data_IF_434866604856
#
_entry.id   IF_434866604856
#
_cell.length_a   1.000
_cell.length_b   1.000
_cell.length_c   1.000
_cell.angle_alpha   90.00
_cell.angle_beta   90.00
_cell.angle_gamma   90.00
#
_symmetry.space_group_name_H-M   'P 1'
#
loop_
_entity.id
_entity.type
_entity.pdbx_description
1 polymer ?
#
# COMPACT_ATOMS: atom_id res chain seq x y z
N UNK A 1 -25.92 -39.93 1.36
CA UNK A 1 -25.69 -39.20 0.61
C UNK A 1 -25.63 -37.58 1.15
N UNK A 2 -24.55 -37.09 1.19
CA UNK A 2 -24.51 -35.89 1.11
C UNK A 2 -25.95 -34.76 0.22
N UNK A 3 -26.74 -33.69 1.09
CA UNK A 3 -27.69 -32.92 0.17
C UNK A 3 -27.48 -31.44 0.11
N UNK A 4 -26.99 -31.28 -0.76
CA UNK A 4 -26.74 -30.03 -1.37
C UNK A 4 -28.44 -28.73 -1.67
N UNK A 5 -28.59 -28.01 -1.56
CA UNK A 5 -30.15 -26.78 -1.58
C UNK A 5 -29.11 -25.60 -2.04
N UNK A 6 -29.50 -25.64 -3.55
CA UNK A 6 -29.46 -24.13 -3.91
C UNK A 6 -30.05 -23.32 -3.79
N UNK A 7 -29.91 -21.62 -4.20
CA UNK A 7 -30.59 -20.55 -3.89
C UNK A 7 -31.97 -20.72 -4.71
N UNK A 8 -32.22 -21.36 -6.11
CA UNK A 8 -33.10 -21.77 -6.42
C UNK A 8 -34.07 -22.76 -5.94
N UNK A 9 -33.88 -23.76 -4.27
CA UNK A 9 -34.30 -24.38 -3.82
C UNK A 9 -33.86 -26.23 -4.29
N UNK A 10 -33.59 -26.31 -5.66
CA UNK A 10 -33.02 -27.69 -6.23
C UNK A 10 -32.11 -27.99 -5.60
N UNK A 11 -32.23 -29.48 -4.69
CA UNK A 11 -32.02 -30.40 -3.84
C UNK A 11 -31.15 -31.43 -4.56
N UNK A 12 -29.88 -31.29 -4.54
CA UNK A 12 -29.14 -32.57 -5.13
C UNK A 12 -28.12 -33.37 -4.39
N UNK A 13 -28.46 -35.07 -4.40
CA UNK A 13 -27.81 -35.40 -3.51
C UNK A 13 -26.54 -36.38 -3.90
N UNK A 14 -25.56 -36.24 -3.45
CA UNK A 14 -23.79 -36.91 -3.51
C UNK A 14 -23.18 -37.29 -2.46
N UNK A 15 -22.48 -38.39 -3.01
CA UNK A 15 -21.38 -39.16 -1.94
C UNK A 15 -20.36 -38.13 -1.82
N UNK A 16 -20.01 -36.66 -2.29
CA UNK A 16 -19.12 -35.80 -2.01
C UNK A 16 -19.39 -34.47 -2.63
N UNK A 17 -18.74 -33.67 -1.73
CA UNK A 17 -18.97 -31.87 -1.95
C UNK A 17 -17.56 -31.56 -1.82
N UNK A 18 -17.37 -30.76 -2.93
CA UNK A 18 -16.01 -29.61 -2.75
C UNK A 18 -16.40 -28.63 -3.03
N UNK A 19 -16.51 -27.87 -1.95
CA UNK A 19 -16.47 -26.12 -1.61
C UNK A 19 -15.02 -25.17 -2.36
N UNK A 20 -15.42 -25.00 -3.28
CA UNK A 20 -14.15 -23.89 -3.97
C UNK A 20 -15.06 -22.17 -4.17
N UNK A 21 -15.28 -21.55 -2.66
CA UNK A 21 -16.41 -20.64 -2.43
C UNK A 21 -15.55 -19.57 -2.29
N UNK A 22 -14.18 -19.29 -2.68
CA UNK A 22 -12.77 -18.95 -2.83
C UNK A 22 -12.81 -18.56 -1.15
N UNK A 23 -12.45 -17.41 -0.82
CA UNK A 23 -11.85 -16.82 1.10
C UNK A 23 -12.41 -15.43 1.27
N UNK A 24 -12.90 -15.30 2.51
CA UNK A 24 -13.00 -13.66 3.27
C UNK A 24 -11.99 -13.01 3.40
N UNK A 25 -12.44 -11.66 3.50
CA UNK A 25 -11.74 -9.93 3.44
C UNK A 25 -11.75 -9.57 4.71
N UNK A 26 -13.03 -10.46 5.49
CA UNK A 26 -13.66 -9.66 6.64
C UNK A 26 -12.41 -9.74 7.77
N UNK A 27 -11.64 -8.30 8.19
CA UNK A 27 -10.41 -8.39 9.43
C UNK A 27 -11.35 -9.59 10.77
N UNK A 28 -12.30 -9.16 11.00
CA UNK A 28 -13.42 -9.86 12.16
C UNK A 28 -12.76 -11.73 12.26
N UNK A 29 -12.88 -12.28 11.26
CA UNK A 29 -12.63 -13.36 10.84
C UNK A 29 -11.14 -14.24 10.42
N UNK A 30 -10.37 -12.90 10.75
CA UNK A 30 -8.14 -13.49 10.85
C UNK A 30 -8.44 -13.19 12.40
N UNK A 31 -7.63 -14.80 12.12
CA UNK A 31 -7.39 -15.01 14.16
C UNK A 31 -6.00 -14.02 14.34
N UNK A 32 -5.38 -14.02 13.28
CA UNK A 32 -3.90 -13.17 13.32
C UNK A 32 -4.29 -11.21 13.89
N UNK A 33 -5.52 -10.97 13.69
CA UNK A 33 -6.16 -9.68 13.64
C UNK A 33 -7.19 -9.59 14.57
N UNK A 34 -6.97 -10.67 15.05
CA UNK A 34 -8.23 -10.47 16.42
C UNK A 34 -8.12 -9.56 17.69
N UNK A 35 -7.41 -9.03 18.36
CA UNK A 35 -7.24 -8.45 18.94
C UNK A 35 -7.04 -7.13 18.61
N UNK A 36 -7.65 -6.46 17.69
CA UNK A 36 -7.30 -5.22 16.86
C UNK A 36 -7.74 -5.50 15.71
N UNK A 37 -9.09 -6.02 15.72
CA UNK A 37 -9.81 -6.39 14.00
C UNK A 37 -10.95 -5.47 14.23
N UNK A 38 -11.82 -5.00 15.49
CA UNK A 38 -13.14 -4.35 15.60
C UNK A 38 -12.60 -2.96 15.47
N UNK A 39 -11.73 -2.51 15.41
CA UNK A 39 -11.23 -1.24 15.54
C UNK A 39 -10.36 -0.84 13.62
N UNK A 40 -10.37 -1.97 12.77
CA UNK A 40 -9.93 -1.57 11.65
C UNK A 40 -11.62 -0.88 10.85
N UNK A 41 -10.89 0.07 9.98
CA UNK A 41 -11.77 0.99 9.04
C UNK A 41 -12.33 -0.29 8.39
N UNK A 42 -13.86 -0.22 8.01
CA UNK A 42 -14.03 -1.32 7.10
C UNK A 42 -14.90 -0.44 5.83
N UNK A 43 -15.22 -1.23 4.60
CA UNK A 43 -16.06 -0.21 3.79
C UNK A 43 -17.42 0.39 4.10
N UNK A 44 -17.98 -0.64 5.10
CA UNK A 44 -19.25 -0.21 5.70
C UNK A 44 -19.49 0.87 6.85
N UNK A 45 -18.12 1.82 6.77
CA UNK A 45 -17.99 2.73 7.78
C UNK A 45 -18.01 3.80 6.91
N UNK A 46 -17.74 3.67 5.35
CA UNK A 46 -17.18 4.90 4.76
C UNK A 46 -18.05 5.30 3.49
N UNK A 47 -19.36 3.97 3.48
CA UNK A 47 -19.88 4.01 2.22
C UNK A 47 -21.66 3.20 2.73
N UNK A 48 -23.00 4.48 2.57
CA UNK A 48 -24.04 3.76 2.52
C UNK A 48 -24.63 3.33 0.95
N UNK A 49 -24.60 1.69 1.08
CA UNK A 49 -25.28 1.71 -0.23
C UNK A 49 -26.90 1.95 -0.31
N UNK A 50 -27.46 2.64 -1.32
CA UNK A 50 -28.98 2.79 -1.69
C UNK A 50 -29.82 1.24 -1.29
N UNK A 51 -30.73 1.18 -1.20
CA UNK A 51 -31.45 0.07 -0.12
C UNK A 51 -31.75 -0.66 -1.71
N UNK A 52 -31.58 -1.84 -1.82
CA UNK A 52 -31.67 -3.11 -2.13
C UNK A 52 -29.92 -3.28 -2.93
N UNK A 53 -29.01 -2.53 -3.07
CA UNK A 53 -27.85 -2.24 -3.25
C UNK A 53 -26.78 -3.32 -2.06
N UNK A 54 -27.14 -3.19 -0.65
CA UNK A 54 -26.38 -3.79 0.09
C UNK A 54 -25.58 -5.06 -0.14
N UNK A 55 -24.24 -5.24 0.21
CA UNK A 55 -23.16 -6.39 -0.03
C UNK A 55 -22.73 -6.66 1.16
N UNK A 56 -22.77 -7.86 1.38
CA UNK A 56 -22.01 -7.58 3.15
C UNK A 56 -20.63 -7.85 2.66
N UNK A 57 -20.12 -8.91 1.74
CA UNK A 57 -18.79 -9.45 1.10
C UNK A 57 -18.61 -7.71 0.60
N UNK A 58 -18.83 -6.61 0.00
CA UNK A 58 -18.00 -6.06 -0.14
C UNK A 58 -17.98 -4.98 0.63
N UNK A 59 -19.14 -4.92 1.96
CA UNK A 59 -19.67 -4.12 2.73
C UNK A 59 -17.85 -4.39 4.05
N UNK A 60 -17.54 -5.55 3.72
CA UNK A 60 -16.37 -6.54 5.08
C UNK A 60 -15.04 -5.60 4.33
N UNK A 61 -14.70 -5.37 3.28
CA UNK A 61 -13.52 -4.99 2.70
C UNK A 61 -12.69 -3.99 3.79
N UNK A 62 -11.61 -4.38 4.21
CA UNK A 62 -10.77 -2.90 4.46
C UNK A 62 -10.81 -1.94 3.81
N UNK A 63 -11.32 -0.56 4.62
CA UNK A 63 -10.21 0.71 4.00
C UNK A 63 -9.39 1.21 4.28
N UNK A 64 -8.37 1.38 3.96
CA UNK A 64 -6.92 1.50 3.38
C UNK A 64 -6.68 2.72 3.05
N UNK A 65 -5.19 3.25 3.95
CA UNK A 65 -4.33 4.18 2.97
C UNK A 65 -3.78 3.83 1.81
N UNK A 66 -3.70 4.83 1.40
CA UNK A 66 -2.25 4.87 -0.16
C UNK A 66 -1.56 3.75 -0.31
N UNK A 67 -0.78 3.04 1.07
CA UNK A 67 0.21 2.73 1.36
C UNK A 67 -0.10 1.16 1.68
N UNK A 68 -1.39 1.06 1.71
CA UNK A 68 -1.96 -0.28 2.00
C UNK A 68 -1.79 -0.59 3.41
N UNK A 69 -1.65 0.58 4.47
CA UNK A 69 -1.65 0.19 5.89
C UNK A 69 -3.12 0.10 6.11
N UNK A 70 -3.68 -0.24 7.45
CA UNK A 70 -4.86 -0.63 8.18
C UNK A 70 -4.80 1.10 8.50
N UNK A 71 -6.47 1.59 8.51
CA UNK A 71 -7.10 2.85 9.18
C UNK A 71 -7.74 2.41 10.20
N UNK A 72 -7.96 3.66 11.56
CA UNK A 72 -8.66 2.89 12.63
C UNK A 72 -10.29 3.44 12.23
N UNK A 73 -10.53 2.46 12.55
CA UNK A 73 -12.82 2.97 12.68
C UNK A 73 -12.69 3.73 13.70
N UNK A 74 -11.99 3.54 15.10
CA UNK A 74 -12.18 4.91 16.13
C UNK A 74 -10.83 5.04 16.50
N UNK A 75 -10.60 6.39 15.77
CA UNK A 75 -8.85 6.96 16.40
C UNK A 75 -8.66 7.17 17.17
N UNK A 76 -7.28 6.63 17.93
CA UNK A 76 -6.26 6.38 18.64
C UNK A 76 -6.55 5.71 19.91
N UNK A 77 -7.73 4.80 19.37
CA UNK A 77 -7.85 3.44 19.97
C UNK A 77 -6.53 2.64 19.64
N UNK A 78 -5.94 2.48 18.50
CA UNK A 78 -5.14 1.26 18.04
C UNK A 78 -4.29 1.71 17.21
N UNK A 79 -3.53 2.80 17.78
CA UNK A 79 -2.37 3.77 16.27
C UNK A 79 -1.99 3.57 15.87
N UNK A 80 -1.39 2.76 16.07
CA UNK A 80 -0.19 1.35 15.41
C UNK A 80 -0.34 0.75 14.25
N UNK A 81 -1.74 0.88 14.58
CA UNK A 81 -2.21 -0.11 12.95
C UNK A 81 -2.35 0.13 11.40
N UNK A 82 -1.73 1.53 11.50
CA UNK A 82 -1.31 2.23 10.78
C UNK A 82 0.37 1.51 9.99
N UNK A 83 0.85 0.71 11.19
CA UNK A 83 2.20 0.07 10.80
C UNK A 83 2.10 -1.33 10.07
N UNK A 84 0.76 -1.87 9.75
CA UNK A 84 0.38 -2.84 9.11
C UNK A 84 -0.39 -3.05 7.77
N UNK A 85 0.05 -3.92 7.42
CA UNK A 85 0.04 -3.04 5.60
C UNK A 85 -0.73 -4.59 4.82
N UNK A 86 -2.06 -3.99 4.48
CA UNK A 86 -2.70 -5.27 3.62
C UNK A 86 -2.39 -5.43 2.65
N UNK A 87 -1.19 -6.21 2.03
CA UNK A 87 -1.22 -6.61 1.07
C UNK A 87 -1.34 -7.62 0.27
N UNK A 88 -2.76 -7.71 0.58
CA UNK A 88 -3.00 -9.05 -0.12
C UNK A 88 -4.67 -8.72 -0.89
N UNK A 89 -5.53 -9.63 -1.22
CA UNK A 89 -7.04 -9.39 -2.25
C UNK A 89 -7.96 -8.50 -1.12
N UNK A 90 -8.09 -8.41 0.53
CA UNK A 90 -8.39 -7.02 0.86
C UNK A 90 -8.37 -5.60 0.74
N UNK A 91 -6.89 -5.44 0.12
CA UNK A 91 -6.99 -3.92 -0.40
C UNK A 91 -7.37 -4.20 -1.57
N UNK A 92 -7.92 -4.76 -2.58
CA UNK A 92 -8.85 -4.67 -3.81
C UNK A 92 -9.52 -3.75 -3.61
N UNK A 93 -10.65 -3.24 -3.16
CA UNK A 93 -11.82 -2.50 -2.74
C UNK A 93 -11.23 -1.32 -3.12
N UNK A 94 -10.34 -1.40 -2.09
CA UNK A 94 -9.60 0.71 -1.93
C UNK A 94 -8.48 0.98 -3.25
N UNK A 95 -7.84 0.22 -3.60
CA UNK A 95 -6.79 0.12 -4.31
C UNK A 95 -6.62 -0.58 -5.70
N UNK A 96 -7.68 -0.84 -6.02
CA UNK A 96 -7.97 -1.86 -7.13
C UNK A 96 -7.09 -3.26 -7.87
N UNK A 97 -6.80 -4.25 -8.15
CA UNK A 97 -6.17 -5.41 -8.39
C UNK A 97 -5.54 -5.45 -8.66
N UNK A 98 -4.14 -4.96 -7.61
CA UNK A 98 -2.96 -4.77 -7.50
C UNK A 98 -2.11 -5.90 -6.48
N UNK A 99 -2.58 -6.38 -6.04
CA UNK A 99 -2.09 -7.24 -4.52
C UNK A 99 -2.35 -8.34 -4.36
N UNK A 100 -3.25 -8.87 -5.46
CA UNK A 100 -4.05 -10.31 -5.74
C UNK A 100 -3.93 -10.87 -7.24
N UNK A 101 -3.15 -10.74 -8.11
CA UNK A 101 -3.12 -11.50 -9.44
C UNK A 101 -1.85 -11.29 -9.38
N UNK A 102 -0.94 -12.11 -10.54
CA UNK A 102 0.20 -12.41 -11.37
C UNK A 102 0.10 -11.83 -11.93
N UNK A 103 -0.42 -10.70 -12.96
CA UNK A 103 -0.05 -9.56 -13.27
C UNK A 103 0.11 -8.61 -12.91
N UNK A 104 -0.32 -7.99 -12.02
CA UNK A 104 -0.18 -7.10 -10.66
C UNK A 104 0.62 -6.77 -9.76
N UNK A 105 1.08 -7.76 -9.29
CA UNK A 105 1.83 -8.24 -7.66
C UNK A 105 2.96 -7.59 -7.56
N UNK A 106 3.95 -7.42 -8.93
CA UNK A 106 5.18 -7.09 -8.91
C UNK A 106 4.73 -5.28 -8.96
N UNK A 107 4.02 -4.36 -10.00
CA UNK A 107 3.83 -3.19 -9.39
C UNK A 107 3.25 -3.07 -8.46
N UNK A 108 2.15 -3.48 -7.59
CA UNK A 108 1.99 -3.68 -6.36
C UNK A 108 2.78 -3.67 -5.12
N UNK A 109 3.38 -4.51 -5.09
CA UNK A 109 4.83 -4.55 -4.48
C UNK A 109 5.94 -3.19 -4.54
N UNK A 110 6.26 -2.94 -5.80
CA UNK A 110 6.92 -1.63 -6.03
C UNK A 110 6.02 -0.47 -5.45
N UNK A 111 4.94 -0.36 -5.57
CA UNK A 111 4.32 0.80 -4.95
C UNK A 111 4.10 0.59 -3.55
N UNK A 112 4.25 -0.87 -2.88
CA UNK A 112 4.38 -0.56 -1.35
C UNK A 112 5.56 -0.56 -0.69
N UNK A 113 6.17 -0.83 -1.44
CA UNK A 113 8.04 -0.73 -1.14
C UNK A 113 8.54 0.73 -1.21
N UNK A 114 7.86 2.10 -2.32
CA UNK A 114 8.31 3.56 -2.69
C UNK A 114 7.50 3.63 -1.12
N UNK A 115 5.98 3.49 -0.96
CA UNK A 115 5.45 3.95 0.06
C UNK A 115 6.07 3.35 1.74
N UNK A 116 6.68 2.64 1.93
CA UNK A 116 6.94 2.24 2.96
C UNK A 116 8.64 3.17 3.28
N UNK A 117 9.15 3.35 2.10
CA UNK A 117 10.95 3.92 2.10
C UNK A 117 10.24 5.24 2.24
N UNK A 118 9.29 5.68 1.20
CA UNK A 118 9.08 7.23 1.77
C UNK A 118 8.87 7.80 3.03
N UNK A 119 7.40 6.61 3.94
CA UNK A 119 7.42 7.13 5.23
C UNK A 119 8.55 6.69 6.52
N UNK A 120 9.45 6.09 5.71
CA UNK A 120 10.55 5.98 6.59
C UNK A 120 11.56 6.75 6.40
N UNK A 121 11.63 7.40 5.31
CA UNK A 121 12.53 8.89 4.85
C UNK A 121 11.80 9.94 5.87
N UNK A 122 10.41 10.36 6.27
CA UNK A 122 9.17 11.31 6.69
C UNK A 122 9.78 10.70 8.44
N UNK A 123 9.62 9.92 8.63
CA UNK A 123 9.95 9.35 9.89
C UNK A 123 11.14 9.85 10.74
N UNK A 124 12.52 9.74 10.08
CA UNK A 124 13.99 10.22 9.85
C UNK A 124 14.34 11.21 9.56
N UNK A 125 13.35 11.92 9.42
CA UNK A 125 13.76 13.63 8.87
C UNK A 125 14.69 14.08 8.99
N UNK A 126 14.22 14.46 11.19
CA UNK A 126 15.48 14.84 11.50
C UNK A 126 17.35 14.62 11.46
N UNK A 127 16.81 12.88 11.47
CA UNK A 127 18.49 12.42 11.15
C UNK A 127 19.07 12.75 10.19
N UNK A 128 18.45 12.47 8.48
CA UNK A 128 18.54 12.78 7.51
C UNK A 128 18.56 14.52 7.27
N UNK A 129 18.30 15.54 7.64
CA UNK A 129 18.38 16.79 7.97
C UNK A 129 19.83 16.89 8.75
N UNK A 130 20.21 16.37 9.41
CA UNK A 130 21.33 16.83 10.77
C UNK A 130 22.43 16.53 9.40
N UNK A 131 22.44 15.19 9.08
CA UNK A 131 23.41 14.39 8.16
C UNK A 131 23.71 15.30 6.81
N UNK A 132 22.95 16.25 6.47
CA UNK A 132 23.00 17.31 5.36
C UNK A 132 24.24 18.61 5.99
N UNK A 133 23.20 18.78 7.39
CA UNK A 133 24.46 19.48 8.59
C UNK A 133 25.69 19.50 8.05
N UNK A 134 26.02 18.39 8.20
CA UNK A 134 27.21 17.99 9.15
C UNK A 134 28.19 17.32 7.37
N UNK A 135 27.31 17.40 6.19
CA UNK A 135 28.25 17.12 4.67
C UNK A 135 29.33 18.11 4.40
N UNK A 136 30.30 17.83 4.92
CA UNK A 136 32.01 18.55 4.51
C UNK A 136 32.63 17.85 3.67
N UNK A 137 31.50 17.06 3.06
CA UNK A 137 32.78 16.66 1.41
C UNK A 137 32.76 17.52 0.51
N UNK A 138 34.04 18.20 0.05
CA UNK A 138 34.46 18.74 -1.06
C UNK A 138 33.97 18.02 -1.91
N UNK A 139 33.07 18.55 -3.29
CA UNK A 139 32.34 18.18 -4.08
C UNK A 139 33.72 18.58 -5.86
N UNK A 140 34.09 20.07 -5.37
CA UNK A 140 34.92 20.49 -5.84
C UNK A 140 36.29 20.52 -5.47
N UNK A 141 37.90 20.27 -5.49
CA UNK A 141 39.20 20.75 -4.90
C UNK A 141 39.27 21.65 -5.73
N UNK A 142 39.04 22.42 -6.55
CA UNK A 142 39.77 23.64 -7.59
C UNK A 142 40.98 23.23 -8.30
N UNK A 143 41.50 21.42 -7.98
CA UNK A 143 42.99 20.94 -9.14
C UNK A 143 41.88 20.82 -10.31
N UNK A 144 40.51 20.63 -10.56
CA UNK A 144 40.10 19.62 -11.47
C UNK A 144 40.19 20.42 -12.67
N UNK A 145 39.87 22.10 -12.64
CA UNK A 145 40.00 22.50 -14.49
C UNK A 145 41.71 23.40 -14.25
N UNK A 146 42.20 23.82 -15.55
CA UNK A 146 43.33 24.05 -15.87
C UNK A 146 42.81 24.67 -17.21
N UNK A 147 43.26 25.68 -17.13
CA UNK A 147 42.99 27.14 -18.37
C UNK A 147 43.65 26.36 -19.21
N UNK A 148 42.72 26.27 -20.31
CA UNK A 148 43.32 26.29 -21.80
C UNK A 148 44.03 27.56 -22.44
N UNK A 149 45.00 27.67 -22.87
CA UNK A 149 45.28 28.13 -23.89
C UNK A 149 44.20 29.09 -24.75
N UNK A 150 44.07 30.35 -24.92
CA UNK A 150 42.86 31.07 -25.87
C UNK A 150 43.50 31.22 -27.15
N UNK A 151 42.91 29.49 -28.38
CA UNK A 151 42.99 30.26 -29.75
C UNK A 151 43.24 31.50 -30.07
N UNK A 152 44.63 31.55 -30.64
CA UNK A 152 44.97 33.22 -31.44
C UNK A 152 44.07 34.19 -30.24
N UNK A 153 44.91 34.93 -29.37
CA UNK A 153 44.91 35.86 -28.46
C UNK A 153 45.60 36.95 -29.37
N UNK A 154 46.11 37.20 -30.83
CA UNK A 154 46.59 38.32 -31.30
C UNK A 154 45.38 39.65 -31.48
N UNK A 155 45.16 40.20 -30.34
CA UNK A 155 44.82 41.66 -29.98
C UNK A 155 45.49 42.44 -30.71
N UNK A 156 45.27 43.06 -31.95
CA UNK A 156 46.66 43.69 -33.14
C UNK A 156 45.79 45.16 -32.26
N UNK A 157 46.00 45.14 -31.60
CA UNK A 157 46.33 46.85 -30.70
C UNK A 157 47.52 47.31 -31.19
N UNK A 158 47.53 48.36 -32.08
CA UNK A 158 48.76 49.11 -32.19
C UNK A 158 48.86 50.31 -31.14
N UNK A 159 49.73 50.57 -30.76
CA UNK A 159 49.50 52.02 -29.67
C UNK A 159 48.83 53.23 -30.51
#
# INVERSE_FOLDING_TARGET
GLALTTNDNRRLETDFIILGTGFDVDPMKQPVLEGYADNILQWRDQYTPPLGLEDEGLASFPYLNPDFSFMERNAGVTPWVKKIHCFNYGAKMTLGNISGDIPAISEGAAWLARELAARFYVEDIEYHWQNLQDYETPELRGDEWIPSELPNSELSGKP
#
